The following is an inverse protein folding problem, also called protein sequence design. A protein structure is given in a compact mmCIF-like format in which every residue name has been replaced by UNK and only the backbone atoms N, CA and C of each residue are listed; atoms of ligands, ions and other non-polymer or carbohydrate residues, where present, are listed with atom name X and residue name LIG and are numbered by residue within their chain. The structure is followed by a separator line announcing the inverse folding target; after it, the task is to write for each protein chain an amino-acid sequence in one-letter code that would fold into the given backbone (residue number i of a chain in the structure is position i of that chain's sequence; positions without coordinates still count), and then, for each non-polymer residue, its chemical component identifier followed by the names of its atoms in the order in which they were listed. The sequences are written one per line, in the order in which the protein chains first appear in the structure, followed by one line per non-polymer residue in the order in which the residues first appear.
data_IF_078594041558
#
_entry.id   IF_078594041558
#
_cell.length_a   1.000
_cell.length_b   1.000
_cell.length_c   1.000
_cell.angle_alpha   90.00
_cell.angle_beta   90.00
_cell.angle_gamma   90.00
#
_symmetry.space_group_name_H-M   'P 1'
#
loop_
_entity.id
_entity.type
_entity.pdbx_description
1 polymer ?
#
# COMPACT_ATOMS: atom_id res chain seq x y z
N UNK A 1 -25.81 -22.42 31.45
CA UNK A 1 -25.68 -21.27 32.48
C UNK A 1 -26.15 -19.95 32.35
N UNK A 2 -27.08 -19.11 32.06
CA UNK A 2 -27.11 -17.46 32.29
C UNK A 2 -26.39 -16.78 32.42
N UNK A 3 -25.32 -16.05 31.53
CA UNK A 3 -24.74 -15.06 32.02
C UNK A 3 -25.66 -14.07 32.73
N UNK A 4 -24.39 -13.78 34.42
CA UNK A 4 -25.24 -13.13 35.27
C UNK A 4 -24.88 -11.87 34.40
N UNK A 5 -25.70 -10.89 34.86
CA UNK A 5 -25.37 -9.57 34.36
C UNK A 5 -24.62 -8.87 35.41
N UNK A 6 -23.32 -8.40 34.78
CA UNK A 6 -22.31 -7.18 35.73
C UNK A 6 -22.92 -6.01 35.58
N UNK A 7 -23.06 -5.68 36.98
CA UNK A 7 -23.48 -3.93 37.02
C UNK A 7 -22.73 -3.31 36.50
N UNK A 8 -23.08 -2.16 35.97
CA UNK A 8 -22.29 -1.11 35.01
C UNK A 8 -21.24 -0.47 36.06
N UNK A 9 -20.00 -0.54 35.44
CA UNK A 9 -18.73 -0.12 36.47
C UNK A 9 -18.56 -1.06 37.77
N UNK A 10 -18.83 -2.45 37.75
CA UNK A 10 -18.77 -3.08 39.03
C UNK A 10 -17.00 -4.05 38.86
N UNK A 11 -16.57 -3.98 37.44
CA UNK A 11 -15.18 -4.31 36.90
C UNK A 11 -14.74 -3.58 36.81
N UNK A 12 -13.51 -2.61 37.57
CA UNK A 12 -12.53 -1.50 38.20
C UNK A 12 -11.16 -2.18 38.05
N UNK A 13 -10.18 -1.09 38.02
CA UNK A 13 -8.47 -1.80 37.60
C UNK A 13 -8.19 -1.96 39.41
N UNK A 14 -9.08 -1.95 40.57
CA UNK A 14 -9.34 -2.48 41.69
C UNK A 14 -9.62 -3.71 41.81
N UNK A 15 -10.61 -4.30 41.14
CA UNK A 15 -11.53 -5.59 41.44
C UNK A 15 -10.82 -6.28 41.00
N UNK A 16 -9.54 -6.43 39.59
CA UNK A 16 -8.96 -7.04 38.82
C UNK A 16 -7.54 -7.40 39.60
N UNK A 17 -7.57 -8.49 40.16
CA UNK A 17 -6.10 -9.08 40.93
C UNK A 17 -4.93 -9.25 39.99
N UNK A 18 -3.82 -8.76 40.30
CA UNK A 18 -2.72 -8.79 39.46
C UNK A 18 -2.99 -10.19 38.70
N UNK A 19 -2.48 -10.49 37.33
CA UNK A 19 -2.15 -11.96 36.81
C UNK A 19 -3.17 -12.79 37.24
N UNK A 20 -5.41 -12.38 37.61
CA UNK A 20 -6.33 -12.84 37.14
C UNK A 20 -6.55 -13.17 35.59
N UNK A 21 -6.28 -12.11 34.83
CA UNK A 21 -6.55 -12.19 33.15
C UNK A 21 -5.25 -12.49 32.67
N UNK A 22 -5.57 -13.97 31.83
CA UNK A 22 -4.31 -15.05 31.11
C UNK A 22 -4.78 -15.01 29.35
N UNK A 23 -3.46 -15.18 29.02
CA UNK A 23 -4.14 -14.83 27.39
C UNK A 23 -5.17 -16.46 27.03
N UNK A 24 -5.04 -17.34 27.82
CA UNK A 24 -6.09 -18.39 27.57
C UNK A 24 -7.70 -18.33 28.08
N UNK A 25 -7.99 -16.80 28.68
CA UNK A 25 -9.18 -16.20 28.86
C UNK A 25 -9.77 -15.94 27.86
N UNK A 26 -9.51 -15.34 26.95
CA UNK A 26 -9.30 -15.20 25.69
C UNK A 26 -9.43 -16.20 24.58
N UNK A 27 -10.93 -16.52 23.63
CA UNK A 27 -10.77 -17.11 22.76
C UNK A 27 -10.26 -16.88 21.48
N UNK A 28 -9.29 -17.92 20.55
CA UNK A 28 -9.06 -17.46 19.48
C UNK A 28 -9.52 -16.56 18.46
N UNK A 29 -9.26 -14.80 17.93
CA UNK A 29 -10.42 -14.64 16.78
C UNK A 29 -11.25 -13.44 18.00
N UNK A 30 -11.43 -13.80 19.15
CA UNK A 30 -12.65 -13.14 19.57
C UNK A 30 -11.42 -11.18 19.82
N UNK A 31 -10.21 -10.88 19.60
CA UNK A 31 -10.00 -10.01 20.11
C UNK A 31 -8.83 -9.35 18.91
N UNK A 32 -9.59 -8.46 17.92
CA UNK A 32 -8.69 -8.11 16.55
C UNK A 32 -7.00 -7.09 17.65
N UNK A 33 -6.18 -6.44 16.65
CA UNK A 33 -5.03 -5.94 17.08
C UNK A 33 -5.24 -4.80 17.28
N UNK A 34 -6.28 -4.14 16.76
CA UNK A 34 -6.78 -3.17 16.77
C UNK A 34 -7.73 -2.56 18.10
N UNK A 35 -8.10 -3.60 18.26
CA UNK A 35 -9.04 -3.50 19.94
C UNK A 35 -7.94 -3.81 20.89
N UNK A 36 -6.82 -4.29 20.71
CA UNK A 36 -5.91 -4.13 21.78
C UNK A 36 -5.23 -2.90 22.12
N UNK A 37 -5.09 -2.31 23.05
CA UNK A 37 -4.08 -1.45 23.12
C UNK A 37 -2.73 -2.32 23.50
N UNK A 38 -2.89 -3.07 22.21
CA UNK A 38 -1.24 -3.48 22.53
C UNK A 38 0.07 -2.18 22.79
N UNK A 39 0.49 -2.33 24.10
CA UNK A 39 1.64 -1.58 24.30
C UNK A 39 2.76 -1.98 23.13
N UNK A 40 2.82 -0.80 22.79
CA UNK A 40 3.71 -0.44 21.51
C UNK A 40 5.25 -1.01 21.29
N UNK A 41 5.04 -2.84 21.06
CA UNK A 41 6.72 -3.52 20.93
C UNK A 41 7.11 -3.34 20.26
N UNK A 42 6.97 -2.21 19.70
CA UNK A 42 7.97 -1.86 17.89
C UNK A 42 8.56 -0.62 18.03
N UNK A 43 9.26 -0.42 16.84
CA UNK A 43 9.52 0.78 16.74
C UNK A 43 8.35 2.05 17.06
N UNK A 44 8.52 3.29 17.75
CA UNK A 44 7.46 4.27 17.75
C UNK A 44 8.33 5.54 16.91
N UNK A 45 8.76 5.65 16.31
CA UNK A 45 9.90 6.44 15.35
C UNK A 45 9.26 5.90 13.81
N UNK A 46 8.79 7.03 13.34
CA UNK A 46 8.54 7.24 11.82
C UNK A 46 10.28 7.00 10.97
N UNK A 47 9.90 5.89 9.95
CA UNK A 47 11.17 5.84 9.19
C UNK A 47 12.55 6.07 9.58
N UNK A 48 12.45 4.54 10.51
CA UNK A 48 13.94 3.98 11.18
C UNK A 48 15.32 3.84 10.77
N UNK A 49 15.01 3.21 9.28
CA UNK A 49 15.74 2.73 8.45
C UNK A 49 16.41 4.00 7.28
N UNK A 50 15.94 5.41 7.28
CA UNK A 50 16.33 6.46 6.75
C UNK A 50 15.86 6.20 5.32
N UNK A 51 14.85 5.49 5.25
CA UNK A 51 14.42 5.24 3.57
C UNK A 51 14.07 6.58 2.74
N UNK A 52 14.18 6.85 2.19
CA UNK A 52 13.60 7.96 1.13
C UNK A 52 14.35 8.84 1.43
N UNK A 53 15.60 9.20 1.61
CA UNK A 53 16.18 10.71 2.02
C UNK A 53 15.66 10.73 3.89
N UNK A 54 15.65 10.22 4.41
CA UNK A 54 14.88 10.31 5.77
C UNK A 54 13.76 10.87 6.04
N UNK A 55 13.18 10.63 4.70
CA UNK A 55 11.97 11.71 5.02
C UNK A 55 10.72 11.01 6.50
N UNK A 56 10.33 12.59 7.03
CA UNK A 56 9.65 12.31 7.74
C UNK A 56 10.87 12.52 9.40
N UNK A 57 11.96 12.68 9.09
CA UNK A 57 13.13 13.31 10.02
C UNK A 57 13.23 14.89 9.72
N UNK A 58 13.07 15.58 10.63
CA UNK A 58 13.74 16.42 10.37
C UNK A 58 15.41 16.68 10.44
N UNK A 59 15.51 17.97 11.05
CA UNK A 59 17.67 18.19 10.89
C UNK A 59 17.89 19.27 11.68
N UNK A 60 18.69 20.57 12.30
CA UNK A 60 18.81 21.46 12.46
C UNK A 60 20.69 21.67 12.54
N UNK A 61 20.88 22.95 11.73
CA UNK A 61 22.01 23.81 12.07
C UNK A 61 22.84 24.09 13.85
N UNK A 62 21.63 24.00 14.69
CA UNK A 62 21.68 24.67 15.65
C UNK A 62 22.28 26.20 15.52
N UNK A 63 23.59 25.71 16.40
CA UNK A 63 24.90 27.06 16.63
C UNK A 63 25.98 26.86 16.01
N UNK A 64 25.95 25.96 15.12
CA UNK A 64 27.19 25.98 13.91
C UNK A 64 27.51 27.18 13.24
N UNK A 65 29.00 27.42 13.55
CA UNK A 65 29.23 28.79 12.79
C UNK A 65 30.36 28.41 12.15
N UNK A 66 30.55 27.02 11.84
CA UNK A 66 32.15 27.16 11.63
C UNK A 66 31.95 26.78 9.76
N UNK A 67 31.40 26.62 8.91
CA UNK A 67 31.41 26.44 7.39
C UNK A 67 30.02 26.19 6.88
N UNK A 68 30.39 25.04 6.02
CA UNK A 68 29.07 23.94 5.80
C UNK A 68 28.92 23.07 6.30
N UNK A 69 28.07 22.19 6.62
CA UNK A 69 27.04 21.36 6.68
C UNK A 69 26.79 20.27 5.63
N UNK A 70 26.93 19.03 5.53
CA UNK A 70 26.74 17.97 4.74
C UNK A 70 25.77 17.08 5.77
N UNK A 71 24.67 16.64 5.04
CA UNK A 71 24.29 15.41 5.95
C UNK A 71 24.09 14.40 4.47
N UNK A 72 24.57 13.42 4.04
CA UNK A 72 24.07 12.11 3.42
C UNK A 72 23.54 11.34 3.99
N UNK A 73 22.67 10.90 3.28
CA UNK A 73 21.77 9.44 3.15
C UNK A 73 22.92 8.29 2.47
N UNK A 74 23.33 7.40 3.57
CA UNK A 74 24.34 6.42 2.67
C UNK A 74 23.58 4.65 2.98
N UNK A 75 23.89 4.38 1.89
CA UNK A 75 23.57 2.31 1.43
C UNK A 75 24.85 1.79 1.86
N UNK A 76 25.45 1.48 0.95
CA UNK A 76 26.58 0.24 0.99
C UNK A 76 27.60 0.79 0.12
N UNK A 77 28.68 1.03 0.40
CA UNK A 77 29.99 1.36 0.04
C UNK A 77 31.26 0.71 0.86
N UNK A 78 32.24 1.18 -0.85
CA UNK A 78 33.45 0.53 -0.86
C UNK A 78 34.27 0.93 0.15
N UNK A 79 33.92 2.21 0.89
CA UNK A 79 34.71 3.27 1.47
C UNK A 79 34.78 2.53 3.09
N UNK A 80 36.10 2.72 4.01
CA UNK A 80 36.30 2.36 5.28
C UNK A 80 34.80 2.83 6.13
N UNK A 81 34.30 3.66 6.07
CA UNK A 81 33.31 4.64 6.95
C UNK A 81 31.59 4.21 6.37
N UNK A 82 31.59 3.58 5.38
CA UNK A 82 30.33 3.12 4.87
C UNK A 82 29.72 1.89 5.51
N UNK A 83 28.98 1.27 5.28
CA UNK A 83 28.42 -0.10 5.13
C UNK A 83 28.91 -0.49 4.09
N UNK A 84 29.32 -1.94 4.33
CA UNK A 84 30.24 -2.80 3.92
C UNK A 84 29.19 -4.21 4.07
N UNK A 85 28.65 -4.13 4.92
CA UNK A 85 27.58 -5.26 5.01
C UNK A 85 26.25 -5.25 5.03
N UNK A 86 25.83 -4.06 4.46
CA UNK A 86 24.18 -3.69 4.92
C UNK A 86 23.52 -4.53 3.76
N UNK A 87 22.43 -4.84 4.27
CA UNK A 87 21.15 -5.29 2.99
C UNK A 87 20.72 -4.27 2.40
N UNK A 88 20.78 -4.49 0.56
CA UNK A 88 20.46 -3.12 0.22
C UNK A 88 18.99 -2.58 -0.12
N UNK A 89 18.12 -3.41 0.31
CA UNK A 89 16.96 -2.30 0.77
C UNK A 89 16.85 -1.96 2.49
N UNK A 90 17.19 -2.08 3.27
CA UNK A 90 17.25 -1.68 4.72
C UNK A 90 18.11 -0.97 5.63
N UNK A 91 19.22 -0.96 5.19
CA UNK A 91 20.39 0.11 5.60
C UNK A 91 20.80 1.27 4.91
N UNK A 92 20.72 2.29 5.96
CA UNK A 92 20.61 3.93 5.60
C UNK A 92 21.70 4.13 6.70
N UNK A 93 22.33 5.20 6.96
CA UNK A 93 22.86 5.80 7.53
C UNK A 93 22.64 7.29 7.31
N UNK A 94 22.67 7.80 8.53
CA UNK A 94 22.64 9.78 8.30
C UNK A 94 24.25 9.84 8.70
N UNK A 95 24.85 10.24 7.78
CA UNK A 95 26.22 11.04 7.61
C UNK A 95 26.18 12.39 8.07
N UNK A 96 26.12 13.55 9.46
CA UNK A 96 26.57 14.46 9.50
C UNK A 96 28.18 14.87 9.33
N UNK A 97 28.70 15.83 8.41
CA UNK A 97 30.13 16.13 8.15
C UNK A 97 29.81 17.68 8.02
N UNK A 98 30.75 17.80 9.09
CA UNK A 98 31.08 19.60 9.11
C UNK A 98 32.51 19.76 8.38
N UNK A 99 32.02 20.86 6.94
CA UNK A 99 33.07 20.72 6.62
C UNK A 99 34.26 21.99 6.85
N UNK A 100 35.29 21.94 7.68
CA UNK A 100 36.26 22.72 8.53
C UNK A 100 37.38 22.81 8.42
N UNK A 101 38.19 23.32 8.50
CA UNK A 101 39.28 23.38 9.26
C UNK A 101 39.49 24.07 10.47
N UNK A 102 39.83 23.25 11.60
CA UNK A 102 39.57 23.59 13.09
C UNK A 102 40.76 23.71 13.63
N UNK A 103 41.45 24.97 14.14
CA UNK A 103 42.44 26.06 14.53
C UNK A 103 42.78 25.06 16.13
N UNK A 104 41.00 24.88 16.31
CA UNK A 104 40.90 24.95 18.12
C UNK A 104 39.42 24.27 18.74
N UNK A 105 39.63 23.28 19.65
CA UNK A 105 38.18 22.63 19.62
C UNK A 105 36.99 23.50 19.71
N UNK A 106 35.86 23.03 19.43
CA UNK A 106 34.68 24.41 19.25
C UNK A 106 33.42 23.69 20.09
N UNK A 107 32.89 24.36 20.43
CA UNK A 107 31.51 24.08 21.39
C UNK A 107 30.40 23.89 21.08
N UNK A 108 29.93 24.29 19.65
CA UNK A 108 29.09 23.71 18.51
C UNK A 108 28.11 22.64 18.23
N UNK A 109 27.34 22.29 18.13
CA UNK A 109 26.29 21.59 17.67
C UNK A 109 25.38 21.78 16.41
N UNK A 110 24.75 20.70 15.51
CA UNK A 110 24.07 20.53 14.94
C UNK A 110 23.40 18.98 15.29
N UNK A 111 22.33 19.05 14.81
CA UNK A 111 20.99 17.99 14.80
C UNK A 111 21.11 16.97 13.19
N UNK A 112 21.83 16.04 13.97
CA UNK A 112 22.02 14.90 12.25
C UNK A 112 20.32 14.63 12.32
N UNK A 113 19.53 14.53 13.37
CA UNK A 113 18.49 13.83 12.59
C UNK A 113 17.83 13.98 13.81
N UNK A 114 16.49 14.62 13.78
CA UNK A 114 15.83 14.86 15.34
C UNK A 114 13.16 14.51 14.35
N UNK A 115 12.95 14.22 15.24
CA UNK A 115 11.41 13.66 15.06
C UNK A 115 10.73 14.22 16.40
N UNK A 116 9.65 15.18 16.04
CA UNK A 116 8.46 15.55 17.02
C UNK A 116 7.46 13.92 17.47
N UNK A 117 7.10 13.96 18.24
CA UNK A 117 6.38 12.40 18.43
C UNK A 117 5.33 12.73 19.64
N UNK A 118 4.08 12.60 19.67
CA UNK A 118 3.42 12.79 20.58
C UNK A 118 3.22 11.22 22.00
N UNK A 119 3.74 10.89 22.99
CA UNK A 119 3.49 9.95 23.65
C UNK A 119 2.11 10.18 24.68
N UNK A 120 2.19 8.77 25.77
CA UNK A 120 0.89 8.69 26.80
C UNK A 120 2.26 9.29 27.85
N UNK A 121 1.31 10.85 28.60
CA UNK A 121 1.88 11.15 29.55
C UNK A 121 2.10 10.54 30.38
N UNK A 122 3.49 10.55 31.07
CA UNK A 122 3.84 9.55 32.51
C UNK A 122 4.70 8.51 32.61
N UNK A 123 4.42 7.53 31.05
CA UNK A 123 4.35 6.78 30.59
C UNK A 123 6.31 6.84 30.55
N UNK A 124 7.05 5.24 30.70
CA UNK A 124 7.88 5.21 30.55
C UNK A 124 8.48 4.95 28.97
N UNK A 125 10.23 5.33 28.39
CA UNK A 125 10.38 5.00 27.10
C UNK A 125 11.61 4.75 27.37
N UNK A 126 12.10 4.10 26.34
CA UNK A 126 14.11 4.31 25.84
C UNK A 126 14.11 4.57 24.41
N UNK A 127 14.47 6.00 24.64
CA UNK A 127 15.25 6.37 23.19
C UNK A 127 16.47 5.73 22.74
N UNK A 128 16.83 4.92 21.61
CA UNK A 128 17.87 4.19 21.05
C UNK A 128 18.27 4.35 19.81
N UNK A 129 19.73 4.26 19.80
CA UNK A 129 20.44 4.17 18.26
C UNK A 129 21.39 3.97 18.46
N UNK A 130 22.28 3.41 16.94
CA UNK A 130 23.54 2.95 16.48
C UNK A 130 24.26 4.49 16.22
N UNK A 131 24.78 4.95 17.50
CA UNK A 131 25.66 6.13 16.99
C UNK A 131 27.26 6.19 17.15
N UNK A 132 27.98 6.46 16.12
CA UNK A 132 29.09 6.88 16.34
C UNK A 132 29.79 8.09 15.83
N UNK A 133 30.65 8.98 17.17
CA UNK A 133 31.43 9.80 16.03
C UNK A 133 32.70 10.24 15.92
N UNK A 134 33.19 11.12 14.81
CA UNK A 134 34.38 11.09 14.51
C UNK A 134 35.22 12.25 14.50
N UNK A 135 36.24 12.76 16.06
CA UNK A 135 36.76 14.11 15.52
C UNK A 135 35.72 15.32 16.78
N UNK A 136 34.91 14.30 16.75
CA UNK A 136 33.54 15.23 17.57
C UNK A 136 32.90 13.98 18.52
N UNK A 137 31.84 14.48 19.62
CA UNK A 137 31.37 14.24 20.20
C UNK A 137 29.62 14.17 19.43
N UNK A 138 28.87 13.27 20.45
CA UNK A 138 27.44 12.95 19.70
C UNK A 138 26.65 12.78 21.09
N UNK A 139 25.22 12.74 21.09
CA UNK A 139 24.14 12.32 21.97
C UNK A 139 23.37 11.74 21.97
N UNK A 140 22.36 11.52 22.77
CA UNK A 140 20.79 11.41 22.22
C UNK A 140 20.41 12.19 23.13
N UNK A 141 19.49 13.11 23.06
CA UNK A 141 18.74 13.69 23.50
C UNK A 141 17.17 13.22 23.35
N UNK A 142 16.43 13.66 24.54
CA UNK A 142 15.11 13.62 24.57
C UNK A 142 14.44 15.14 25.06
N UNK A 143 13.93 15.90 24.40
CA UNK A 143 13.43 17.25 24.37
C UNK A 143 11.39 17.36 24.61
N UNK A 144 11.27 17.94 26.22
CA UNK A 144 10.23 18.69 26.05
C UNK A 144 9.74 19.27 24.78
N UNK A 145 8.01 19.57 24.57
CA UNK A 145 7.53 20.20 23.75
C UNK A 145 6.49 20.63 23.97
N UNK A 146 6.04 22.19 23.90
CA UNK A 146 4.84 22.50 23.99
C UNK A 146 3.43 22.21 23.14
N UNK A 147 2.64 22.32 23.21
CA UNK A 147 1.38 21.84 22.66
C UNK A 147 1.99 21.94 20.92
N UNK A 148 2.01 23.61 20.77
CA UNK A 148 2.02 24.28 19.74
C UNK A 148 3.56 23.81 18.65
N UNK A 149 4.62 22.17 19.54
CA UNK A 149 5.78 22.24 19.23
C UNK A 149 6.76 22.91 19.51
N UNK A 150 7.11 23.57 20.34
CA UNK A 150 8.35 24.40 20.64
C UNK A 150 8.67 23.98 21.74
N UNK A 151 10.23 24.01 21.99
CA UNK A 151 10.87 23.34 22.89
C UNK A 151 10.36 24.22 24.31
N UNK A 152 10.55 23.55 25.37
CA UNK A 152 10.35 23.52 26.27
C UNK A 152 11.32 23.28 27.60
N UNK A 153 11.92 22.47 27.59
CA UNK A 153 13.87 21.85 27.91
C UNK A 153 13.97 20.43 27.96
N UNK A 154 14.87 20.36 28.28
CA UNK A 154 15.97 18.84 28.07
C UNK A 154 15.35 17.77 28.81
N UNK A 155 14.92 16.45 28.94
CA UNK A 155 14.23 15.74 29.52
C UNK A 155 15.18 14.86 30.09
N UNK A 156 15.76 14.03 29.02
CA UNK A 156 17.02 12.94 29.05
C UNK A 156 18.08 13.48 28.00
N UNK A 157 19.19 12.56 28.35
CA UNK A 157 20.48 12.65 28.17
C UNK A 157 21.37 11.58 27.75
N UNK A 158 21.78 11.15 26.87
CA UNK A 158 23.11 10.31 26.72
C UNK A 158 24.05 10.72 25.95
N UNK A 159 25.49 11.00 26.20
CA UNK A 159 26.80 11.11 26.02
C UNK A 159 27.20 10.32 25.46
N UNK A 160 27.58 10.54 24.22
CA UNK A 160 28.15 9.64 23.15
C UNK A 160 29.91 9.86 22.74
N UNK A 161 30.69 9.13 23.14
CA UNK A 161 32.26 9.47 23.20
C UNK A 161 32.52 8.72 22.34
N UNK A 162 32.04 7.54 21.67
CA UNK A 162 32.76 6.67 20.79
C UNK A 162 33.61 7.19 19.41
N UNK A 163 34.48 6.98 19.48
CA UNK A 163 35.39 7.27 18.10
C UNK A 163 35.30 5.78 17.07
N UNK A 164 35.16 6.48 16.06
CA UNK A 164 34.55 5.58 14.54
C UNK A 164 33.52 5.94 13.44
N UNK A 165 33.28 4.63 12.82
CA UNK A 165 32.76 4.83 11.53
C UNK A 165 31.59 3.26 11.65
N UNK A 166 30.71 3.20 10.75
CA UNK A 166 30.22 1.72 10.88
C UNK A 166 30.90 0.58 9.52
N UNK A 167 32.14 0.59 9.91
CA UNK A 167 33.34 0.14 8.73
C UNK A 167 32.84 -1.33 8.32
N UNK A 168 31.84 -2.11 9.18
CA UNK A 168 31.82 -3.63 9.25
C UNK A 168 30.07 -3.68 9.11
N UNK A 169 29.35 -2.89 9.03
CA UNK A 169 27.77 -2.40 9.42
C UNK A 169 27.81 -2.43 11.17
N UNK A 170 26.09 -2.57 11.27
CA UNK A 170 25.82 -1.65 12.58
C UNK A 170 26.16 -2.93 13.80
N UNK A 171 25.95 -4.05 13.73
CA UNK A 171 25.72 -5.24 13.96
C UNK A 171 27.06 -5.70 15.25
N UNK A 172 28.01 -5.08 14.69
CA UNK A 172 29.43 -4.92 15.76
C UNK A 172 29.55 -3.74 16.82
N UNK A 173 28.34 -3.02 16.80
CA UNK A 173 28.15 -1.52 17.16
C UNK A 173 27.72 -1.52 18.58
N UNK A 174 28.04 -0.85 19.51
CA UNK A 174 26.81 -1.04 20.40
C UNK A 174 25.75 -0.20 20.69
N UNK A 175 24.59 -0.50 20.73
CA UNK A 175 23.28 0.44 20.31
C UNK A 175 23.26 1.15 22.20
N UNK A 176 23.66 3.27 21.61
CA UNK A 176 23.36 3.84 22.58
C UNK A 176 21.93 3.88 23.40
N UNK A 177 21.51 4.31 24.32
CA UNK A 177 20.22 4.48 24.66
C UNK A 177 20.11 5.87 25.32
N UNK A 178 19.09 5.69 25.98
CA UNK A 178 18.70 7.04 27.38
C UNK A 178 17.38 6.47 27.28
N UNK A 179 16.88 6.80 28.71
CA UNK A 179 15.72 6.32 29.27
C UNK A 179 14.84 7.33 29.84
N UNK A 180 13.37 7.79 29.74
CA UNK A 180 12.90 8.62 29.77
C UNK A 180 11.18 8.49 30.62
N UNK A 181 11.04 9.43 31.39
CA UNK A 181 9.77 9.21 31.65
C UNK A 181 9.19 10.23 30.84
N UNK A 182 8.00 10.01 30.03
CA UNK A 182 7.20 11.53 29.45
C UNK A 182 6.61 12.34 30.11
N UNK A 183 7.03 13.55 29.58
CA UNK A 183 6.55 14.90 30.35
C UNK A 183 4.63 14.52 30.40
N UNK A 184 4.40 15.61 31.22
CA UNK A 184 2.60 15.56 31.84
C UNK A 184 2.53 16.10 30.05
N UNK A 185 3.16 16.87 29.06
CA UNK A 185 2.33 17.54 27.67
C UNK A 185 2.10 16.60 27.43
N UNK A 186 2.87 14.92 26.82
CA UNK A 186 2.99 14.16 26.25
C UNK A 186 3.68 14.54 24.98
N UNK A 187 4.19 16.17 24.56
CA UNK A 187 4.95 15.89 23.29
C UNK A 187 6.37 16.72 23.87
N UNK A 188 7.05 15.26 22.97
CA UNK A 188 8.35 15.34 22.73
C UNK A 188 9.30 15.22 21.89
N UNK A 189 10.68 15.64 21.41
CA UNK A 189 11.18 15.70 20.14
C UNK A 189 12.58 14.86 20.90
N UNK A 190 12.77 13.76 20.45
CA UNK A 190 14.04 12.74 20.30
C UNK A 190 15.10 13.40 19.10
N UNK A 191 16.23 13.51 19.30
CA UNK A 191 17.18 14.00 18.80
C UNK A 191 18.49 13.26 18.89
N UNK A 192 18.94 12.72 17.65
CA UNK A 192 20.63 12.47 17.79
C UNK A 192 21.47 14.31 17.30
N UNK A 193 22.10 14.57 18.04
CA UNK A 193 23.13 15.81 17.65
C UNK A 193 24.70 15.28 17.82
N UNK A 194 25.07 16.25 16.96
CA UNK A 194 26.68 16.45 16.71
C UNK A 194 27.03 17.38 17.54
N UNK A 195 27.78 17.09 18.31
CA UNK A 195 28.76 18.44 19.38
C UNK A 195 30.19 18.22 19.73
N UNK A 196 30.85 19.43 20.00
CA UNK A 196 32.08 19.53 20.48
C UNK A 196 33.45 18.57 19.12
N UNK A 197 33.26 19.48 18.25
CA UNK A 197 33.94 19.03 17.05
C UNK A 197 35.74 19.73 17.35
N UNK A 198 36.41 18.73 18.06
CA UNK A 198 38.07 18.53 18.33
C UNK A 198 39.22 18.40 17.28
N UNK A 199 38.87 18.21 16.01
CA UNK A 199 39.41 17.96 14.77
C UNK A 199 38.82 18.51 13.72
N UNK A 200 39.95 18.48 12.52
CA UNK A 200 39.34 19.11 11.03
C UNK A 200 38.26 17.91 10.47
N UNK A 201 37.17 18.59 9.97
CA UNK A 201 36.71 17.52 9.24
C UNK A 201 35.69 16.39 10.05
N UNK A 202 35.09 17.08 11.36
CA UNK A 202 34.54 15.84 11.94
C UNK A 202 32.98 15.25 11.10
N UNK A 203 32.87 14.13 11.92
CA UNK A 203 31.37 13.04 11.38
C UNK A 203 30.81 12.43 12.76
N UNK A 204 29.79 12.66 12.36
CA UNK A 204 28.74 11.48 12.97
C UNK A 204 27.83 10.73 12.42
N UNK A 205 27.44 9.42 12.22
CA UNK A 205 26.69 8.58 11.91
C UNK A 205 25.78 8.15 12.94
N UNK A 206 24.53 7.79 12.20
CA UNK A 206 23.67 7.33 12.63
C UNK A 206 22.69 6.30 11.87
N UNK A 207 22.39 5.51 12.41
CA UNK A 207 21.86 4.31 12.04
C UNK A 207 20.72 3.68 13.13
N UNK A 208 19.53 3.15 12.44
CA UNK A 208 18.69 2.64 13.26
C UNK A 208 18.05 2.76 14.88
N UNK A 209 17.81 4.43 14.59
CA UNK A 209 16.89 4.87 15.77
C UNK A 209 15.89 4.01 16.23
N UNK A 210 15.27 4.12 17.62
CA UNK A 210 14.34 3.22 17.85
C UNK A 210 13.87 4.11 19.22
N UNK A 211 12.84 4.14 19.40
CA UNK A 211 11.77 4.49 20.53
C UNK A 211 10.79 3.27 20.48
N UNK A 212 10.67 3.14 22.04
CA UNK A 212 9.93 2.14 23.01
C UNK A 212 9.21 2.44 23.82
N UNK A 213 8.14 1.77 24.35
CA UNK A 213 7.64 1.95 25.16
C UNK A 213 7.85 0.95 26.35
N UNK A 214 8.70 1.28 27.61
CA UNK A 214 9.40 0.53 28.60
C UNK A 214 8.73 0.62 29.82
N UNK A 215 9.10 -0.46 30.76
CA UNK A 215 8.62 -0.61 32.58
C UNK A 215 9.62 0.65 32.99
N UNK A 216 9.30 1.31 34.11
CA UNK A 216 10.52 1.51 35.07
C UNK A 216 11.73 1.14 35.21
N UNK A 217 11.11 -0.42 35.46
CA UNK A 217 12.27 -1.09 35.81
C UNK A 217 13.25 -1.84 34.60
N UNK A 218 12.86 -1.25 33.44
CA UNK A 218 14.44 -1.35 32.35
C UNK A 218 15.42 -0.74 32.13
N UNK A 219 16.41 -2.16 32.19
CA UNK A 219 17.96 -0.93 31.89
C UNK A 219 19.07 -1.53 30.92
N UNK A 220 18.17 -1.47 30.25
CA UNK A 220 18.05 -1.80 28.45
C UNK A 220 17.28 -1.96 27.27
N UNK A 221 17.47 -1.21 25.98
CA UNK A 221 16.25 -1.44 24.79
C UNK A 221 16.17 -2.80 24.54
N UNK A 222 14.91 -2.74 23.99
CA UNK A 222 14.89 -3.95 23.80
C UNK A 222 15.45 -4.68 22.18
N UNK A 223 15.58 -5.45 21.58
CA UNK A 223 16.33 -5.57 20.09
C UNK A 223 15.52 -4.83 19.33
N UNK A 224 16.55 -4.29 18.36
CA UNK A 224 16.16 -3.65 17.55
C UNK A 224 15.09 -4.06 16.73
N UNK A 225 13.76 -3.34 16.63
CA UNK A 225 12.77 -3.91 15.21
C UNK A 225 12.61 -2.37 14.58
N UNK A 226 11.95 -2.59 13.03
CA UNK A 226 11.79 -1.32 12.43
C UNK A 226 10.75 -1.03 13.15
N UNK A 227 9.74 0.00 12.46
CA UNK A 227 8.25 0.40 12.70
C UNK A 227 8.04 -0.50 11.92
N UNK A 228 6.38 -0.91 13.28
CA UNK A 228 5.52 -1.69 12.70
C UNK A 228 5.11 -2.17 11.66
N UNK A 229 5.76 -3.90 11.30
CA UNK A 229 5.63 -3.91 10.14
C UNK A 229 3.86 -4.20 10.00
N UNK A 230 2.93 -4.03 10.23
CA UNK A 230 1.67 -3.69 9.95
C UNK A 230 1.18 -2.09 9.53
N UNK A 231 1.95 -1.75 9.91
CA UNK A 231 2.28 0.12 9.42
C UNK A 231 3.18 0.73 8.14
N UNK A 232 2.27 0.78 7.08
CA UNK A 232 3.40 0.89 5.94
C UNK A 232 3.19 2.68 5.89
N UNK A 233 4.30 3.36 6.23
CA UNK A 233 4.28 5.00 6.32
C UNK A 233 4.26 5.61 4.76
N UNK A 234 3.82 6.51 4.56
CA UNK A 234 4.17 7.37 3.35
C UNK A 234 5.68 7.48 3.16
N UNK A 235 6.45 7.96 4.12
CA UNK A 235 7.78 7.94 3.95
C UNK A 235 9.10 6.83 3.51
N UNK A 236 8.00 5.51 3.78
CA UNK A 236 9.04 4.33 3.45
C UNK A 236 8.69 3.59 1.73
N UNK A 237 7.47 4.12 1.08
CA UNK A 237 6.55 4.08 0.24
C UNK A 237 7.37 5.39 -0.68
N UNK A 238 8.34 5.15 -1.72
CA UNK A 238 8.06 6.29 -2.45
C UNK A 238 7.16 6.71 -3.66
N UNK A 239 6.90 7.66 -3.87
CA UNK A 239 5.62 7.77 -5.21
C UNK A 239 6.74 6.92 -6.45
N UNK A 240 5.69 6.13 -7.12
CA UNK A 240 6.21 4.92 -8.13
C UNK A 240 7.11 4.27 -7.91
N UNK A 241 7.42 3.82 -6.61
CA UNK A 241 8.26 2.95 -6.27
C UNK A 241 8.05 1.27 -6.17
N UNK A 242 6.21 1.07 -5.70
CA UNK A 242 5.59 -0.28 -5.81
C UNK A 242 5.16 -0.24 -6.92
N UNK A 243 5.83 -1.55 -7.76
CA UNK A 243 5.64 -1.30 -9.06
C UNK A 243 4.91 -3.20 -9.22
N UNK A 244 4.77 -3.53 -9.72
CA UNK A 244 3.97 -5.26 -10.43
C UNK A 244 5.17 -6.09 -9.63
N UNK A 245 6.42 -5.55 -9.65
CA UNK A 245 7.84 -6.62 -9.12
C UNK A 245 7.67 -7.08 -7.24
N UNK A 246 7.37 -5.57 -6.90
CA UNK A 246 6.83 -5.85 -5.49
C UNK A 246 5.91 -6.48 -4.54
N UNK A 247 5.09 -6.66 -5.59
CA UNK A 247 3.62 -7.13 -5.19
C UNK A 247 4.11 -8.44 -5.61
N UNK A 248 3.72 -9.25 -4.55
CA UNK A 248 3.67 -10.88 -4.34
C UNK A 248 2.68 -11.05 -5.39
N UNK A 249 2.79 -12.59 -6.37
CA UNK A 249 1.52 -13.14 -7.33
C UNK A 249 0.32 -13.17 -6.24
N UNK A 250 -0.95 -13.52 -7.02
CA UNK A 250 -2.07 -13.80 -6.35
C UNK A 250 -2.33 -12.94 -4.73
N UNK A 251 -1.42 -12.12 -4.57
CA UNK A 251 -1.98 -11.42 -2.83
C UNK A 251 -2.79 -10.77 -3.42
N UNK A 252 -3.57 -9.74 -4.32
CA UNK A 252 -3.92 -8.27 -4.36
C UNK A 252 -5.09 -9.48 -5.09
N UNK A 253 -6.45 -10.02 -4.13
CA UNK A 253 -7.58 -10.81 -4.25
C UNK A 253 -8.74 -9.51 -4.79
N UNK A 254 -10.12 -9.88 -4.98
CA UNK A 254 -10.89 -9.55 -5.52
C UNK A 254 -11.44 -8.39 -3.86
N UNK A 255 -11.44 -8.93 -3.26
CA UNK A 255 -11.82 -8.61 -1.73
C UNK A 255 -10.59 -6.97 -1.52
N UNK A 256 -9.63 -7.20 -1.93
CA UNK A 256 -8.55 -5.57 -1.98
C UNK A 256 -9.11 -5.01 -3.30
N UNK A 257 -9.73 -4.75 -3.57
CA UNK A 257 -10.48 -4.15 -5.25
C UNK A 257 -11.60 -3.42 -4.85
N UNK A 258 -11.72 -1.97 -4.24
CA UNK A 258 -12.84 -1.26 -4.24
C UNK A 258 -13.77 -1.54 -5.80
N UNK A 259 -14.83 -1.43 -5.36
CA UNK A 259 -15.85 -1.70 -6.28
C UNK A 259 -15.40 0.09 -7.49
N UNK A 260 -15.35 -0.33 -8.55
CA UNK A 260 -15.43 0.70 -9.76
C UNK A 260 -14.13 0.99 -9.82
N UNK A 261 -12.98 0.61 -8.75
CA UNK A 261 -11.47 1.43 -9.18
C UNK A 261 -11.00 0.73 -10.41
N UNK A 262 -11.09 -0.29 -11.11
CA UNK A 262 -10.56 -0.62 -12.29
C UNK A 262 -11.57 -0.23 -13.18
N UNK A 263 -10.86 0.89 -13.74
CA UNK A 263 -11.76 1.46 -15.53
C UNK A 263 -11.64 1.08 -16.31
N UNK A 264 -12.23 0.67 -17.69
CA UNK A 264 -11.75 -0.23 -18.82
C UNK A 264 -10.60 0.02 -19.41
N UNK A 265 -9.95 1.92 -19.60
CA UNK A 265 -8.73 2.22 -19.52
C UNK A 265 -7.51 1.53 -18.65
N UNK A 266 -7.76 1.09 -17.99
CA UNK A 266 -6.41 0.12 -17.32
C UNK A 266 -6.28 -1.09 -17.55
N UNK A 267 -7.67 -1.52 -18.86
CA UNK A 267 -7.63 -2.96 -19.30
C UNK A 267 -6.55 -2.64 -20.44
N UNK A 268 -5.57 -3.99 -20.83
CA UNK A 268 -5.09 -3.89 -22.01
C UNK A 268 -5.91 -4.72 -23.02
N UNK A 269 -6.30 -4.04 -24.10
CA UNK A 269 -6.78 -5.03 -25.62
C UNK A 269 -6.86 -6.65 -25.08
N UNK A 270 -8.15 -7.68 -25.33
CA UNK A 270 -8.38 -8.31 -25.35
C UNK A 270 -7.68 -9.52 -24.01
N UNK A 271 -7.57 -8.58 -23.14
CA UNK A 271 -6.91 -8.81 -21.47
C UNK A 271 -8.04 -9.40 -20.99
N UNK A 272 -9.16 -9.42 -21.08
CA UNK A 272 -10.40 -10.05 -20.88
C UNK A 272 -11.05 -10.97 -21.80
N UNK A 273 -10.63 -11.87 -21.80
CA UNK A 273 -11.65 -13.00 -22.96
C UNK A 273 -12.34 -14.39 -21.99
N UNK A 274 -12.74 -14.83 -22.77
CA UNK A 274 -13.71 -15.24 -22.69
C UNK A 274 -14.16 -16.52 -21.04
N UNK A 275 -12.59 -16.73 -20.64
CA UNK A 275 -12.33 -17.62 -19.87
C UNK A 275 -12.01 -16.61 -18.16
N UNK A 276 -12.29 -15.52 -18.53
CA UNK A 276 -12.46 -14.51 -17.50
C UNK A 276 -13.80 -14.01 -17.08
N UNK A 277 -14.74 -14.37 -18.14
CA UNK A 277 -16.23 -14.25 -17.59
C UNK A 277 -16.71 -15.21 -17.32
N UNK A 278 -17.50 -15.30 -16.02
CA UNK A 278 -18.71 -16.19 -15.48
C UNK A 278 -19.53 -16.32 -16.59
N UNK A 279 -19.62 -18.16 -16.32
CA UNK A 279 -20.91 -18.22 -17.27
C UNK A 279 -22.46 -17.42 -16.81
N UNK A 280 -23.32 -17.22 -17.66
CA UNK A 280 -23.99 -16.66 -17.77
C UNK A 280 -24.52 -15.48 -16.57
N UNK A 281 -23.15 -14.85 -16.63
CA UNK A 281 -23.36 -13.90 -15.94
C UNK A 281 -23.63 -12.04 -16.68
N UNK A 282 -23.40 -12.31 -18.15
CA UNK A 282 -23.91 -10.98 -18.84
C UNK A 282 -25.28 -11.68 -19.89
N UNK A 283 -26.28 -10.39 -19.38
CA UNK A 283 -27.56 -10.06 -19.46
C UNK A 283 -27.65 -9.25 -21.79
N UNK A 284 -28.84 -9.55 -22.15
CA UNK A 284 -28.80 -8.83 -23.27
C UNK A 284 -28.84 -6.93 -23.02
N UNK A 285 -29.23 -6.69 -22.30
CA UNK A 285 -29.16 -5.05 -22.15
C UNK A 285 -27.72 -4.78 -21.30
N UNK A 286 -26.72 -5.89 -21.45
CA UNK A 286 -25.17 -5.43 -21.39
C UNK A 286 -24.85 -5.62 -22.67
N UNK A 287 -25.12 -5.77 -23.31
CA UNK A 287 -24.13 -6.30 -24.72
C UNK A 287 -24.76 -5.32 -26.00
N UNK A 288 -23.97 -4.33 -26.38
CA UNK A 288 -24.23 -3.46 -27.60
C UNK A 288 -23.24 -3.90 -28.71
N UNK A 289 -24.00 -5.35 -29.49
CA UNK A 289 -23.72 -5.52 -30.36
C UNK A 289 -24.20 -5.05 -31.88
N UNK A 290 -23.72 -4.93 -32.81
CA UNK A 290 -23.80 -4.49 -34.27
C UNK A 290 -24.08 -5.77 -35.30
N UNK A 291 -23.40 -6.79 -34.81
CA UNK A 291 -23.25 -7.93 -35.57
C UNK A 291 -22.74 -9.18 -34.68
N UNK A 292 -23.61 -10.44 -34.51
CA UNK A 292 -23.52 -11.50 -33.92
C UNK A 292 -23.15 -12.60 -35.30
N UNK A 293 -21.91 -13.16 -35.19
CA UNK A 293 -21.66 -14.27 -35.74
C UNK A 293 -21.30 -15.34 -34.77
N UNK A 294 -22.07 -16.25 -34.73
CA UNK A 294 -22.46 -17.81 -34.13
C UNK A 294 -22.34 -18.48 -34.85
N UNK A 295 -21.56 -19.82 -34.75
CA UNK A 295 -21.99 -20.82 -34.94
C UNK A 295 -23.44 -21.55 -34.99
N UNK A 296 -23.73 -21.31 -33.72
CA UNK A 296 -25.34 -22.05 -33.35
C UNK A 296 -25.55 -21.35 -31.93
N UNK A 297 -26.98 -20.71 -32.00
CA UNK A 297 -27.56 -19.93 -30.93
C UNK A 297 -28.89 -20.57 -30.59
N UNK A 298 -29.16 -20.88 -28.84
CA UNK A 298 -30.60 -21.12 -29.07
C UNK A 298 -31.59 -19.11 -28.49
N UNK A 299 -31.37 -19.21 -29.74
CA UNK A 299 -32.67 -17.50 -29.60
C UNK A 299 -33.46 -17.73 -28.83
N UNK A 300 -34.32 -18.57 -28.87
CA UNK A 300 -35.74 -18.66 -27.85
C UNK A 300 -36.22 -18.02 -29.07
N UNK A 301 -37.38 -17.17 -28.45
CA UNK A 301 -38.46 -15.85 -29.54
C UNK A 301 -37.59 -14.92 -29.59
N UNK A 302 -37.53 -14.51 -31.48
CA UNK A 302 -36.89 -13.64 -31.87
C UNK A 302 -37.56 -13.02 -32.52
N UNK A 303 -37.87 -11.22 -31.20
CA UNK A 303 -37.81 -10.16 -32.23
C UNK A 303 -37.04 -9.71 -33.07
N UNK A 304 -37.17 -9.43 -34.18
CA UNK A 304 -36.49 -9.56 -35.37
C UNK A 304 -37.32 -7.83 -36.69
N UNK A 305 -36.52 -7.26 -37.52
CA UNK A 305 -36.74 -6.91 -38.56
C UNK A 305 -37.50 -8.08 -39.35
N UNK A 306 -35.84 -8.45 -40.76
CA UNK A 306 -35.91 -8.97 -40.87
C UNK A 306 -35.44 -10.56 -40.83
N UNK A 307 -35.65 -11.72 -41.37
CA UNK A 307 -35.37 -12.80 -40.54
C UNK A 307 -34.78 -13.71 -42.08
N UNK A 308 -33.27 -13.88 -41.81
CA UNK A 308 -33.05 -14.64 -43.19
C UNK A 308 -32.60 -16.02 -42.90
N UNK A 309 -33.19 -17.33 -42.83
CA UNK A 309 -32.30 -18.57 -42.86
C UNK A 309 -32.18 -19.67 -44.43
N UNK A 310 -30.85 -19.99 -44.12
CA UNK A 310 -30.24 -20.77 -45.52
C UNK A 310 -29.51 -19.45 -46.08
N UNK A 311 -28.24 -18.85 -45.81
CA UNK A 311 -27.85 -18.28 -46.46
C UNK A 311 -26.42 -19.43 -47.44
N UNK A 312 -26.76 -19.75 -48.18
CA UNK A 312 -26.17 -20.90 -49.55
C UNK A 312 -24.52 -20.17 -50.08
N UNK A 313 -23.76 -20.50 -48.90
CA UNK A 313 -22.05 -20.03 -49.54
C UNK A 313 -22.07 -20.76 -50.93
N UNK A 314 -21.55 -20.60 -52.09
CA UNK A 314 -21.29 -21.00 -53.42
C UNK A 314 -22.27 -21.14 -54.44
N UNK A 315 -22.90 -20.29 -54.91
CA UNK A 315 -23.37 -20.09 -56.42
C UNK A 315 -24.86 -20.75 -56.80
N UNK A 316 -25.26 -21.47 -56.07
CA UNK A 316 -26.86 -21.51 -56.70
C UNK A 316 -27.82 -20.47 -55.49
N UNK A 317 -28.37 -19.96 -55.68
CA UNK A 317 -29.39 -18.91 -55.39
C UNK A 317 -30.11 -18.92 -54.01
N UNK A 318 -30.16 -18.29 -53.17
CA UNK A 318 -31.03 -17.64 -52.70
C UNK A 318 -31.46 -17.36 -50.90
N UNK A 319 -31.99 -17.20 -50.60
CA UNK A 319 -32.99 -17.38 -48.71
C UNK A 319 -33.81 -18.44 -48.98
N UNK A 320 -33.78 -19.42 -48.32
CA UNK A 320 -34.52 -20.56 -48.01
C UNK A 320 -35.82 -20.63 -47.35
N UNK A 321 -35.74 -19.09 -46.09
CA UNK A 321 -36.87 -18.97 -45.71
C UNK A 321 -36.38 -17.59 -45.21
N UNK A 322 -37.40 -16.52 -45.71
CA UNK A 322 -36.87 -15.27 -45.62
C UNK A 322 -38.39 -14.59 -44.71
N UNK A 323 -38.55 -13.71 -43.72
CA UNK A 323 -39.31 -12.72 -43.08
C UNK A 323 -39.00 -11.52 -43.84
N UNK A 324 -39.69 -11.14 -44.29
CA UNK A 324 -39.42 -9.79 -44.65
C UNK A 324 -39.88 -8.67 -43.29
N UNK A 325 -39.31 -7.57 -43.25
CA UNK A 325 -39.90 -6.88 -42.06
C UNK A 325 -41.05 -5.92 -42.67
N UNK A 326 -41.71 -6.00 -43.45
CA UNK A 326 -42.89 -5.46 -44.24
C UNK A 326 -44.19 -6.70 -43.38
N UNK A 327 -43.53 -7.31 -42.94
CA UNK A 327 -45.24 -8.82 -42.15
C UNK A 327 -45.00 -9.57 -43.93
N UNK A 328 -44.30 -9.38 -44.94
CA UNK A 328 -44.20 -10.71 -45.91
C UNK A 328 -43.25 -11.78 -45.23
N UNK A 329 -43.58 -13.46 -46.46
CA UNK A 329 -42.98 -14.46 -46.15
C UNK A 329 -42.60 -15.22 -47.36
N UNK A 330 -41.52 -15.44 -47.71
CA UNK A 330 -41.10 -16.77 -48.75
C UNK A 330 -40.35 -17.59 -48.26
N UNK A 331 -40.56 -18.81 -48.83
CA UNK A 331 -40.25 -20.17 -48.82
C UNK A 331 -39.41 -19.89 -50.20
N UNK A 332 -38.29 -20.56 -50.55
CA UNK A 332 -37.97 -20.71 -52.21
C UNK A 332 -37.49 -22.38 -52.32
N UNK A 333 -37.66 -22.98 -52.96
CA UNK A 333 -36.58 -24.34 -52.73
C UNK A 333 -35.27 -24.10 -53.66
N UNK A 334 -34.85 -24.76 -52.99
CA UNK A 334 -33.30 -24.82 -52.88
C UNK A 334 -32.42 -24.57 -54.12
N UNK A 335 -33.41 -25.04 -55.21
CA UNK A 335 -32.89 -25.28 -56.47
C UNK A 335 -33.58 -24.44 -57.60
N UNK A 336 -34.55 -23.13 -56.99
CA UNK A 336 -35.14 -22.29 -57.74
C UNK A 336 -36.49 -22.92 -58.24
N UNK A 337 -36.92 -24.01 -58.50
CA UNK A 337 -37.45 -24.63 -59.48
C UNK A 337 -39.51 -24.34 -58.56
N UNK A 338 -38.94 -23.55 -57.32
CA UNK A 338 -40.30 -23.13 -57.22
C UNK A 338 -40.27 -22.40 -55.71
N UNK A 339 -41.97 -22.10 -55.28
CA UNK A 339 -41.54 -21.28 -53.49
C UNK A 339 -43.12 -21.11 -53.52
N UNK A 340 -42.77 -20.28 -51.88
CA UNK A 340 -44.56 -20.43 -51.87
C UNK A 340 -43.72 -18.64 -51.07
N UNK A 341 -45.19 -17.47 -51.46
CA UNK A 341 -44.78 -16.42 -51.24
C UNK A 341 -46.00 -15.89 -50.38
N UNK A 342 -45.91 -15.32 -49.32
CA UNK A 342 -46.80 -14.71 -48.91
C UNK A 342 -46.33 -13.19 -49.47
N UNK A 343 -47.20 -12.51 -49.63
CA UNK A 343 -46.89 -10.58 -49.63
C UNK A 343 -47.85 -10.09 -49.28
N UNK A 344 -47.06 -8.92 -48.72
CA UNK A 344 -47.50 -7.62 -47.63
C UNK A 344 -47.99 -6.86 -48.89
N UNK A 345 -47.46 -6.28 -50.05
CA UNK A 345 -48.10 -5.63 -51.16
C UNK A 345 -49.01 -5.89 -52.26
N UNK A 346 -49.11 -7.18 -52.30
CA UNK A 346 -50.34 -7.84 -53.25
C UNK A 346 -50.80 -8.48 -52.37
N UNK A 347 -50.94 -8.63 -51.18
CA UNK A 347 -52.19 -9.42 -50.07
C UNK A 347 -52.49 -10.87 -50.35
N UNK A 348 -51.06 -11.28 -51.08
CA UNK A 348 -51.88 -12.64 -51.84
C UNK A 348 -50.79 -13.54 -51.38
N UNK A 349 -51.36 -14.98 -50.97
CA UNK A 349 -50.02 -16.15 -50.64
C UNK A 349 -50.11 -16.97 -52.33
N UNK A 350 -49.17 -17.07 -52.98
CA UNK A 350 -48.99 -17.66 -54.31
C UNK A 350 -47.80 -18.40 -54.34
N UNK A 351 -48.14 -19.34 -54.97
CA UNK A 351 -47.07 -20.79 -55.26
C UNK A 351 -46.46 -21.07 -56.60
N UNK A 352 -45.46 -21.28 -56.48
CA UNK A 352 -44.85 -21.42 -57.97
C UNK A 352 -43.87 -22.34 -58.04
N UNK A 353 -44.28 -22.60 -59.43
CA UNK A 353 -43.16 -23.66 -60.38
C UNK A 353 -42.41 -22.94 -61.24
N UNK A 354 -41.52 -23.30 -61.11
CA UNK A 354 -40.85 -22.07 -61.81
C UNK A 354 -40.83 -21.13 -62.14
N UNK A 355 -41.31 -19.99 -63.25
CA UNK A 355 -41.90 -19.14 -63.29
C UNK A 355 -43.81 -19.35 -63.52
N UNK A 356 -44.42 -20.57 -63.20
CA UNK A 356 -45.54 -20.38 -62.85
C UNK A 356 -46.07 -20.50 -61.91
N UNK A 357 -46.82 -19.93 -61.82
CA UNK A 357 -48.39 -19.59 -60.97
C UNK A 357 -49.12 -20.38 -60.69
N UNK A 358 -48.88 -21.96 -59.96
CA UNK A 358 -49.69 -22.60 -60.09
C UNK A 358 -51.14 -22.49 -58.91
N UNK A 359 -50.76 -21.92 -57.56
CA UNK A 359 -51.96 -21.61 -56.77
C UNK A 359 -51.49 -20.04 -56.49
N UNK A 360 -52.76 -19.18 -56.19
CA UNK A 360 -53.26 -17.85 -55.70
C UNK A 360 -54.24 -17.27 -55.14
N UNK A 361 -54.09 -17.13 -53.74
CA UNK A 361 -55.11 -17.31 -53.16
C UNK A 361 -55.43 -15.52 -52.11
N UNK A 362 -56.09 -14.55 -52.28
CA UNK A 362 -55.67 -13.26 -51.67
C UNK A 362 -56.31 -12.58 -53.18
N UNK A 363 -56.36 -11.26 -52.57
CA UNK A 363 -57.31 -10.09 -53.27
C UNK A 363 -57.71 -10.39 -55.21
N UNK A 364 -59.28 -10.51 -54.93
CA UNK A 364 -59.77 -11.15 -55.33
C UNK A 364 -60.28 -9.33 -56.57
N UNK A 365 -59.63 -8.90 -57.27
CA UNK A 365 -59.64 -7.66 -57.82
C UNK A 365 -59.59 -8.00 -59.36
#
# INVERSE_FOLDING_TARGET
MVAGKIAANAVTTATIAAGAVHANHVAAGELTADKLAIGLGGNLLFNPIFANQGYGWGSSNGNYKGGTITRTYVQQGGANWMFKNALSSEERLIKLTFVETISRAKNQWADVCRQKIRLIPHQWYIFSAYVNAYRCSAMLLVEELNANGSYVKGIATQYITNQGSFQHGVHQDSRNAVKFRCPASGYVEVIVRANQQTQSNPDVYVARPMLEECTQYAKEPSAWQNAGVTAIHGGSIVTNTITAQQIASETITANEIASGAIATRHLSANSVNAGHIVSKSLTADKLNINSLSAISANLGSVTAGAIKIGSVNTSQQGTLFEVKSDGGFRLVSRDGSGGIELSSSTRALTVWEGNTVRVKVGKLG
#
